data_IF_791477316927
#
_entry.id   IF_791477316927
#
_cell.length_a   1.000
_cell.length_b   1.000
_cell.length_c   1.000
_cell.angle_alpha   90.00
_cell.angle_beta   90.00
_cell.angle_gamma   90.00
#
_symmetry.space_group_name_H-M   'P 1'
#
loop_
_entity.id
_entity.type
_entity.pdbx_description
1 polymer ?
#
# COMPACT_ATOMS: atom_id res chain seq x y z
N UNK A 1 8.93 -17.93 9.03
CA UNK A 1 10.26 -17.82 9.78
C UNK A 1 11.48 -18.55 9.01
N UNK A 2 10.88 -19.55 8.18
CA UNK A 2 12.03 -20.43 7.10
C UNK A 2 12.36 -19.45 6.29
N UNK A 3 11.73 -18.92 5.53
CA UNK A 3 12.21 -18.02 4.63
C UNK A 3 12.83 -16.56 4.77
N UNK A 4 12.82 -16.07 6.35
CA UNK A 4 12.96 -14.72 6.58
C UNK A 4 14.68 -15.52 6.84
N UNK A 5 14.49 -16.72 7.54
CA UNK A 5 16.28 -16.83 7.70
C UNK A 5 17.01 -16.94 6.67
N UNK A 6 16.34 -17.95 5.62
CA UNK A 6 17.47 -17.68 4.24
C UNK A 6 17.68 -16.39 3.98
N UNK A 7 16.65 -15.80 3.43
CA UNK A 7 16.75 -14.42 3.42
C UNK A 7 17.93 -13.63 4.18
N UNK A 8 17.76 -13.47 5.22
CA UNK A 8 18.61 -12.80 6.37
C UNK A 8 19.97 -13.29 6.62
N UNK A 9 20.37 -15.10 6.27
CA UNK A 9 21.50 -15.53 5.81
C UNK A 9 22.09 -15.04 4.53
N UNK A 10 21.36 -15.03 3.70
CA UNK A 10 21.85 -14.45 2.15
C UNK A 10 22.32 -13.13 2.49
N UNK A 11 21.67 -12.24 3.21
CA UNK A 11 22.20 -10.82 3.51
C UNK A 11 23.44 -10.57 4.29
N UNK A 12 23.50 -11.73 5.01
CA UNK A 12 24.53 -11.49 6.12
C UNK A 12 26.03 -12.02 5.16
N UNK A 13 25.92 -13.18 4.76
CA UNK A 13 26.18 -13.83 3.61
C UNK A 13 27.51 -12.98 2.87
N UNK A 14 26.67 -12.26 2.30
CA UNK A 14 27.13 -10.70 1.66
C UNK A 14 28.07 -9.53 2.42
N UNK A 15 27.87 -9.51 3.63
CA UNK A 15 28.46 -8.68 4.71
C UNK A 15 29.54 -9.67 4.89
N UNK A 16 29.29 -10.48 5.63
CA UNK A 16 30.86 -11.34 6.28
C UNK A 16 31.35 -12.28 5.27
N UNK A 17 30.59 -12.64 4.70
CA UNK A 17 31.89 -13.66 3.05
C UNK A 17 30.90 -14.80 3.44
N UNK A 18 30.99 -15.70 2.21
CA UNK A 18 29.46 -17.59 2.08
C UNK A 18 30.67 -18.12 2.80
N UNK A 19 31.63 -17.70 2.88
CA UNK A 19 33.13 -18.98 3.82
C UNK A 19 32.83 -18.87 5.34
N UNK A 20 32.95 -18.01 6.05
CA UNK A 20 33.28 -17.53 7.50
C UNK A 20 31.49 -17.85 7.70
N UNK A 21 30.29 -17.61 7.03
CA UNK A 21 29.06 -17.76 7.52
C UNK A 21 28.98 -19.50 7.65
N UNK A 22 29.27 -20.25 6.71
CA UNK A 22 29.22 -21.38 6.86
C UNK A 22 30.48 -22.02 7.40
N UNK A 23 31.49 -21.66 7.77
CA UNK A 23 32.37 -21.94 9.23
C UNK A 23 31.21 -21.74 10.65
N UNK A 24 31.20 -21.01 10.87
CA UNK A 24 29.98 -20.65 12.13
C UNK A 24 28.93 -21.44 12.18
N UNK A 25 28.15 -22.05 11.28
CA UNK A 25 27.33 -22.64 11.30
C UNK A 25 27.45 -23.86 10.82
N UNK A 26 28.68 -24.80 10.43
CA UNK A 26 29.17 -25.84 10.28
C UNK A 26 29.97 -26.52 11.73
N UNK A 27 30.24 -25.51 12.23
CA UNK A 27 31.69 -25.90 13.01
C UNK A 27 31.15 -25.99 14.92
N UNK A 28 31.81 -26.57 15.64
CA UNK A 28 31.13 -26.29 16.88
C UNK A 28 30.52 -25.62 17.61
N UNK A 29 29.54 -25.78 18.03
CA UNK A 29 28.70 -24.22 18.72
C UNK A 29 28.85 -23.48 20.20
N UNK A 30 29.67 -24.10 20.24
CA UNK A 30 30.72 -23.47 21.75
C UNK A 30 32.17 -22.74 21.08
N UNK A 31 32.49 -22.53 20.11
CA UNK A 31 33.08 -21.93 19.90
C UNK A 31 32.88 -20.74 19.03
N UNK A 32 31.75 -20.69 18.61
CA UNK A 32 30.54 -19.78 17.60
C UNK A 32 30.10 -19.12 18.96
N UNK A 33 29.51 -19.20 19.91
CA UNK A 33 28.07 -19.01 20.79
C UNK A 33 27.68 -17.07 19.88
N UNK A 34 29.04 -16.10 19.86
CA UNK A 34 28.34 -14.96 19.51
C UNK A 34 28.17 -14.70 18.34
N UNK A 35 28.75 -15.32 17.29
CA UNK A 35 28.21 -15.14 15.94
C UNK A 35 26.94 -16.25 15.45
N UNK A 36 26.58 -17.26 16.19
CA UNK A 36 25.92 -18.08 16.52
C UNK A 36 24.31 -17.13 16.97
N UNK A 37 24.47 -16.49 18.12
CA UNK A 37 23.43 -15.37 18.43
C UNK A 37 23.03 -14.14 18.21
N UNK A 38 23.83 -13.64 17.61
CA UNK A 38 24.34 -12.40 16.46
C UNK A 38 23.22 -12.80 15.02
N UNK A 39 23.85 -14.37 14.59
CA UNK A 39 23.16 -14.48 13.50
C UNK A 39 21.34 -14.75 13.88
N UNK A 40 20.75 -15.51 14.74
CA UNK A 40 19.69 -15.42 15.20
C UNK A 40 18.90 -14.17 15.67
N UNK A 41 19.61 -13.70 16.25
CA UNK A 41 19.40 -12.51 16.79
C UNK A 41 18.93 -11.54 15.16
N UNK A 42 19.71 -11.52 14.37
CA UNK A 42 19.52 -10.44 13.11
C UNK A 42 17.94 -11.29 12.05
N UNK A 43 18.43 -12.45 12.20
CA UNK A 43 17.08 -13.25 11.70
C UNK A 43 15.70 -13.03 12.12
N UNK A 44 15.19 -13.42 13.46
CA UNK A 44 14.69 -12.49 14.26
C UNK A 44 14.11 -11.41 13.74
N UNK A 45 15.28 -10.51 14.30
CA UNK A 45 14.54 -8.81 14.05
C UNK A 45 14.31 -8.74 12.31
N UNK A 46 14.92 -9.22 11.32
CA UNK A 46 14.22 -9.53 9.80
C UNK A 46 12.95 -9.85 9.74
N UNK A 47 12.67 -10.97 10.59
CA UNK A 47 11.03 -11.72 10.66
C UNK A 47 10.03 -10.61 11.42
N UNK A 48 10.53 -10.08 12.80
CA UNK A 48 9.86 -9.13 12.86
C UNK A 48 9.82 -7.63 11.76
N UNK A 49 10.33 -7.68 11.07
CA UNK A 49 9.69 -6.32 10.82
C UNK A 49 9.20 -6.69 9.68
N UNK A 50 9.00 -7.94 8.80
CA UNK A 50 8.75 -8.14 7.91
C UNK A 50 7.54 -9.10 8.44
N UNK A 51 7.11 -9.36 9.27
CA UNK A 51 5.98 -9.79 9.54
C UNK A 51 4.87 -9.06 10.57
N UNK A 52 5.64 -8.05 11.01
CA UNK A 52 4.56 -7.14 12.29
C UNK A 52 4.49 -5.91 11.56
N UNK A 53 5.98 -5.32 11.12
CA UNK A 53 5.45 -3.88 10.51
C UNK A 53 5.46 -3.88 8.96
N UNK A 54 5.25 -4.93 8.41
CA UNK A 54 5.05 -5.05 6.81
C UNK A 54 5.12 -3.34 6.28
N UNK A 55 3.68 -3.27 5.53
CA UNK A 55 3.99 -1.92 4.62
C UNK A 55 4.39 -0.94 5.54
N UNK A 56 4.35 -0.86 7.10
CA UNK A 56 4.68 0.57 7.47
C UNK A 56 6.43 0.88 7.51
N UNK A 57 6.71 -0.46 7.27
CA UNK A 57 8.56 -0.54 7.24
C UNK A 57 8.59 0.57 6.12
N UNK A 58 7.76 0.55 4.88
CA UNK A 58 8.26 0.94 3.45
C UNK A 58 7.48 2.79 3.78
N UNK A 59 6.58 3.06 4.24
CA UNK A 59 6.14 4.04 5.29
C UNK A 59 7.38 5.51 5.82
N UNK A 60 8.05 5.04 6.91
CA UNK A 60 8.70 4.98 8.32
C UNK A 60 10.16 4.92 7.63
N UNK A 61 10.59 3.36 7.36
CA UNK A 61 12.12 2.93 7.38
C UNK A 61 12.50 3.22 5.78
N UNK A 62 12.07 2.41 5.30
CA UNK A 62 12.43 2.83 3.40
C UNK A 62 12.85 3.81 3.05
N UNK A 63 14.00 3.85 2.65
CA UNK A 63 14.53 5.51 1.87
C UNK A 63 13.75 6.00 0.50
N UNK A 64 13.76 4.54 -0.20
CA UNK A 64 13.25 4.54 -1.74
C UNK A 64 11.56 4.85 -1.63
N UNK A 65 10.74 4.67 -0.55
CA UNK A 65 9.12 4.55 -0.32
C UNK A 65 8.64 6.06 0.09
N UNK A 66 9.86 6.57 0.53
CA UNK A 66 9.92 8.03 0.77
C UNK A 66 10.16 9.00 -0.79
N UNK A 67 11.41 8.34 -1.62
CA UNK A 67 11.94 9.03 -2.55
C UNK A 67 10.88 8.96 -3.52
N UNK A 68 10.49 7.60 -3.72
CA UNK A 68 9.64 7.90 -4.89
C UNK A 68 8.46 8.90 -4.75
N UNK A 69 7.89 8.89 -3.66
CA UNK A 69 6.66 10.40 -3.62
C UNK A 69 7.54 11.53 -4.44
N UNK A 70 8.66 11.65 -3.84
CA UNK A 70 9.22 13.09 -4.28
C UNK A 70 9.68 13.21 -5.53
N UNK A 71 9.42 12.31 -6.52
CA UNK A 71 9.53 11.79 -7.98
C UNK A 71 8.23 12.32 -8.65
N UNK A 72 6.99 12.49 -7.49
CA UNK A 72 5.52 12.18 -8.22
C UNK A 72 5.55 13.48 -8.84
N UNK A 73 5.08 14.13 -10.11
CA UNK A 73 4.84 15.04 -10.35
C UNK A 73 3.06 15.46 -11.18
N UNK A 74 2.75 16.64 -11.10
CA UNK A 74 1.11 17.20 -11.15
C UNK A 74 0.68 15.91 -12.53
N UNK A 75 1.63 15.70 -13.36
CA UNK A 75 1.30 15.56 -14.64
C UNK A 75 1.68 13.53 -14.69
N UNK A 76 2.23 13.19 -13.19
CA UNK A 76 2.33 11.78 -13.25
C UNK A 76 0.96 10.85 -14.01
N UNK A 77 0.65 9.78 -14.24
CA UNK A 77 -0.64 9.02 -14.14
C UNK A 77 -0.94 8.59 -12.74
N UNK A 78 -1.49 8.37 -12.14
CA UNK A 78 -2.13 7.69 -10.90
C UNK A 78 -3.44 7.33 -11.09
N UNK A 79 -3.80 6.07 -9.63
CA UNK A 79 -5.16 5.82 -9.36
C UNK A 79 -5.32 7.41 -8.55
N UNK A 80 -6.16 8.07 -9.27
CA UNK A 80 -6.72 9.07 -8.39
C UNK A 80 -8.28 9.07 -8.20
N UNK A 81 -8.52 9.73 -7.15
CA UNK A 81 -10.25 10.06 -6.74
C UNK A 81 -10.58 11.13 -7.49
N UNK A 82 -11.86 11.67 -8.24
CA UNK A 82 -12.21 13.00 -8.52
C UNK A 82 -12.75 13.28 -7.65
N UNK A 83 -12.07 14.62 -6.49
CA UNK A 83 -13.07 14.98 -5.54
C UNK A 83 -13.89 16.39 -5.81
N UNK A 84 -13.60 16.86 -7.02
CA UNK A 84 -14.42 17.37 -7.30
C UNK A 84 -16.00 17.37 -7.93
N UNK A 85 -16.00 16.12 -8.32
CA UNK A 85 -17.50 15.31 -8.75
C UNK A 85 -18.00 14.75 -7.20
N UNK A 86 -16.98 13.99 -6.49
CA UNK A 86 -17.40 12.47 -5.22
C UNK A 86 -17.46 13.75 -4.25
N UNK A 87 -17.04 14.87 -3.80
CA UNK A 87 -17.86 16.05 -2.81
C UNK A 87 -18.77 16.69 -2.84
N UNK A 88 -19.58 16.48 -1.82
CA UNK A 88 -19.40 16.35 -0.72
C UNK A 88 -20.11 14.70 -0.01
N UNK A 89 -18.93 14.24 -0.09
CA UNK A 89 -19.62 12.18 0.08
C UNK A 89 -20.95 12.48 1.31
N UNK A 90 -21.76 11.63 0.63
CA UNK A 90 -22.84 11.23 2.04
C UNK A 90 -23.28 9.56 1.38
N UNK A 91 -23.87 9.33 2.34
CA UNK A 91 -24.32 7.87 2.59
C UNK A 91 -25.83 8.24 1.19
N UNK A 92 -26.11 6.92 0.65
CA UNK A 92 -27.51 6.80 -0.09
C UNK A 92 -28.50 6.32 0.61
N UNK A 93 -29.40 7.37 0.79
CA UNK A 93 -30.77 7.23 1.20
C UNK A 93 -31.97 6.26 0.16
N UNK A 94 -32.94 5.41 0.38
CA UNK A 94 -33.74 4.73 -0.27
C UNK A 94 -34.14 5.67 -0.76
N UNK A 95 -34.18 5.65 -1.94
CA UNK A 95 -35.47 6.42 -3.24
C UNK A 95 -34.99 7.68 -3.62
N UNK A 96 -33.27 7.66 -2.91
CA UNK A 96 -32.88 9.20 -3.47
C UNK A 96 -32.41 9.02 -5.11
N UNK A 97 -32.91 10.07 -6.23
CA UNK A 97 -32.49 10.46 -7.63
C UNK A 97 -31.06 10.73 -7.46
N UNK A 98 -30.10 10.48 -8.55
CA UNK A 98 -29.20 11.50 -8.64
C UNK A 98 -29.39 12.68 -9.15
N UNK A 99 -30.61 13.21 -9.61
CA UNK A 99 -31.12 14.72 -9.69
C UNK A 99 -31.31 15.45 -8.32
N UNK A 100 -31.85 14.61 -7.74
CA UNK A 100 -31.89 15.29 -5.82
C UNK A 100 -30.51 15.28 -5.28
N UNK A 101 -30.05 14.66 -5.31
CA UNK A 101 -28.32 14.40 -4.65
C UNK A 101 -28.09 15.80 -5.14
N UNK A 102 -27.58 15.71 -6.67
CA UNK A 102 -26.80 17.19 -7.02
C UNK A 102 -27.70 18.66 -6.62
N UNK A 103 -28.86 18.43 -6.65
CA UNK A 103 -29.69 19.60 -5.85
C UNK A 103 -29.32 19.88 -4.96
N UNK A 104 -28.90 19.43 -3.77
CA UNK A 104 -28.64 18.97 -2.93
C UNK A 104 -27.35 19.23 -2.33
N UNK A 105 -26.40 19.28 -3.28
CA UNK A 105 -25.24 19.63 -3.16
C UNK A 105 -24.15 18.39 -3.03
N UNK A 106 -24.70 17.30 -3.21
CA UNK A 106 -24.20 15.82 -2.45
C UNK A 106 -23.50 15.67 -4.01
N UNK A 107 -22.46 15.03 -3.96
CA UNK A 107 -21.32 14.70 -4.49
C UNK A 107 -21.82 13.25 -5.20
N UNK A 108 -20.77 12.52 -5.75
CA UNK A 108 -21.15 11.31 -6.31
C UNK A 108 -21.24 10.26 -5.49
N UNK A 109 -20.11 10.25 -4.73
CA UNK A 109 -19.56 9.52 -3.62
C UNK A 109 -20.31 9.19 -2.77
N UNK A 110 -21.04 7.83 -2.63
CA UNK A 110 -21.89 7.33 -1.60
C UNK A 110 -21.20 6.52 -0.15
N UNK A 111 -20.26 7.24 -0.22
CA UNK A 111 -19.69 6.71 0.84
C UNK A 111 -19.24 5.00 1.84
N UNK A 112 -19.59 4.55 0.41
CA UNK A 112 -19.74 3.17 0.55
C UNK A 112 -18.30 2.12 1.05
N UNK A 113 -17.22 2.76 1.47
CA UNK A 113 -16.38 2.52 1.35
C UNK A 113 -15.52 1.05 0.40
N UNK A 114 -16.32 0.76 -0.46
CA UNK A 114 -15.70 -0.60 -1.11
C UNK A 114 -14.49 -0.09 -1.45
N UNK A 115 -14.23 0.82 -2.04
CA UNK A 115 -12.42 1.45 -2.96
C UNK A 115 -11.12 1.12 -1.47
N UNK A 116 -11.70 1.12 -0.31
CA UNK A 116 -11.02 0.55 0.62
C UNK A 116 -10.70 -0.57 1.01
N UNK A 117 -11.79 -1.44 0.94
CA UNK A 117 -12.03 -2.66 1.28
C UNK A 117 -11.38 -3.48 0.52
N UNK A 118 -11.13 -3.85 -0.61
CA UNK A 118 -11.14 -3.73 -2.21
C UNK A 118 -9.13 -4.09 -1.82
N UNK A 119 -8.77 -2.19 -1.30
CA UNK A 119 -7.52 -1.85 -1.33
C UNK A 119 -6.24 -3.12 -0.87
N UNK A 120 -5.62 -3.44 -1.25
CA UNK A 120 -4.70 -5.21 -0.78
C UNK A 120 -3.41 -4.16 0.21
N UNK A 121 -3.10 -3.07 0.31
CA UNK A 121 -2.64 -2.08 0.94
C UNK A 121 -3.71 -1.58 2.26
N UNK A 122 -4.55 -1.40 1.66
CA UNK A 122 -5.61 -0.97 3.17
C UNK A 122 -5.39 0.43 3.13
N UNK A 123 -5.26 1.08 2.02
CA UNK A 123 -5.45 3.03 1.63
C UNK A 123 -6.71 3.00 1.42
N UNK A 124 -6.89 4.40 1.82
CA UNK A 124 -8.17 5.30 1.70
C UNK A 124 -7.76 5.87 0.37
N UNK A 125 -8.23 5.97 -0.79
CA UNK A 125 -7.80 6.26 -1.93
C UNK A 125 -8.62 7.69 -2.01
N UNK A 126 -9.40 8.27 -1.41
CA UNK A 126 -10.16 9.28 -1.31
C UNK A 126 -10.02 10.45 -0.28
N UNK A 127 -8.55 10.16 0.41
CA UNK A 127 -7.88 10.87 0.94
C UNK A 127 -6.75 11.16 0.05
N UNK A 128 -6.66 11.12 -0.88
CA UNK A 128 -5.31 11.18 -2.23
C UNK A 128 -4.24 10.49 -2.25
N UNK A 129 -3.35 10.84 -2.77
CA UNK A 129 -2.26 10.01 -3.15
C UNK A 129 -1.46 9.66 -1.77
N UNK A 130 -1.47 7.90 -1.57
CA UNK A 130 -0.55 7.75 -0.68
C UNK A 130 0.44 7.22 -0.61
N UNK A 131 1.53 6.87 -0.05
CA UNK A 131 3.05 6.51 -0.47
C UNK A 131 2.96 4.50 -0.65
N UNK A 132 1.83 4.19 0.31
CA UNK A 132 1.59 2.70 0.28
C UNK A 132 0.94 2.39 -0.96
N UNK A 133 0.36 3.31 -2.14
CA UNK A 133 -0.41 2.95 -3.30
C UNK A 133 0.42 2.66 -4.42
N UNK A 134 0.03 1.08 -4.69
CA UNK A 134 1.00 0.25 -5.89
C UNK A 134 -0.30 0.56 -7.01
N UNK A 135 -0.56 1.59 -7.36
CA UNK A 135 -1.19 1.93 -8.55
C UNK A 135 -1.85 0.55 -9.29
N UNK A 136 -2.23 -0.74 -8.85
CA UNK A 136 -3.18 -1.79 -9.26
C UNK A 136 -4.40 -1.27 -9.78
N UNK A 137 -5.43 -0.03 -9.39
CA UNK A 137 -7.04 -0.06 -10.21
C UNK A 137 -7.83 -0.85 -9.26
N UNK A 138 -7.46 -1.89 -8.73
CA UNK A 138 -8.95 -2.12 -8.41
C UNK A 138 -10.14 -1.59 -7.18
N UNK A 139 -9.67 -0.27 -6.83
CA UNK A 139 -10.22 0.48 -6.36
C UNK A 139 -11.16 1.18 -7.24
N UNK A 140 -11.09 1.37 -8.78
CA UNK A 140 -11.34 2.10 -9.88
C UNK A 140 -12.16 1.01 -10.23
N UNK A 141 -12.07 -0.30 -10.79
CA UNK A 141 -13.39 -1.37 -10.87
C UNK A 141 -14.20 -1.42 -10.29
N UNK A 142 -13.93 -1.51 -8.64
CA UNK A 142 -14.70 -1.41 -7.57
C UNK A 142 -16.27 -0.50 -7.55
N UNK A 143 -15.24 0.61 -7.74
CA UNK A 143 -16.33 1.74 -7.54
C UNK A 143 -17.12 1.93 -9.15
N UNK A 144 -16.68 1.81 -9.90
CA UNK A 144 -17.41 1.37 -11.41
C UNK A 144 -18.68 0.53 -11.00
N UNK A 145 -18.16 -0.57 -10.59
CA UNK A 145 -19.37 -1.49 -10.29
C UNK A 145 -20.48 -0.87 -9.06
N UNK A 146 -19.98 -0.06 -8.56
CA UNK A 146 -20.63 0.72 -7.40
C UNK A 146 -21.60 1.76 -8.75
N UNK A 147 -20.92 2.51 -9.27
CA UNK A 147 -21.44 3.41 -10.17
C UNK A 147 -22.34 2.65 -10.92
N UNK A 148 -22.43 1.64 -11.57
CA UNK A 148 -23.68 0.77 -12.77
C UNK A 148 -24.52 0.80 -11.73
N UNK A 149 -24.65 0.21 -10.46
CA UNK A 149 -25.59 -0.26 -9.91
C UNK A 149 -26.71 0.61 -9.20
N UNK A 150 -25.96 1.78 -9.48
CA UNK A 150 -26.62 3.33 -8.88
C UNK A 150 -27.06 4.04 -10.37
N UNK A 151 -26.78 3.71 -11.61
CA UNK A 151 -26.75 4.19 -12.54
C UNK A 151 -26.37 5.94 -12.89
N UNK A 152 -25.34 5.75 -11.88
CA UNK A 152 -24.35 6.93 -11.87
C UNK A 152 -23.17 6.86 -13.13
N UNK A 153 -22.80 7.71 -13.67
CA UNK A 153 -21.29 7.96 -14.53
C UNK A 153 -20.27 7.07 -13.87
N UNK A 154 -19.40 6.13 -14.89
CA UNK A 154 -18.58 5.69 -14.24
C UNK A 154 -17.13 6.85 -14.23
N UNK A 155 -16.02 6.41 -13.56
CA UNK A 155 -14.45 7.02 -13.25
C UNK A 155 -14.92 8.09 -12.25
N UNK A 156 -15.33 8.06 -11.17
CA UNK A 156 -14.97 8.39 -10.02
C UNK A 156 -13.68 8.45 -9.63
N UNK A 157 -13.51 6.63 -9.28
CA UNK A 157 -12.19 6.50 -9.31
C UNK A 157 -11.31 6.00 -10.32
N UNK A 158 -10.23 6.51 -11.10
CA UNK A 158 -10.04 6.88 -12.30
C UNK A 158 -8.40 6.70 -12.30
N UNK A 159 -7.49 6.02 -13.51
CA UNK A 159 -6.34 6.39 -13.65
C UNK A 159 -6.24 7.91 -14.40
N UNK A 160 -5.72 9.18 -14.06
CA UNK A 160 -5.51 10.30 -14.32
C UNK A 160 -4.40 11.43 -13.74
N UNK A 161 -4.19 12.57 -13.96
CA UNK A 161 -3.46 13.42 -13.82
C UNK A 161 -3.71 14.07 -12.59
N UNK A 162 -2.90 14.89 -11.56
CA UNK A 162 -3.35 15.47 -10.53
C UNK A 162 -4.21 16.82 -11.15
N UNK A 163 -3.42 17.37 -12.47
CA UNK A 163 -3.96 18.10 -13.25
C UNK A 163 -4.89 18.29 -13.93
N UNK A 164 -5.41 16.81 -14.52
CA UNK A 164 -6.82 16.22 -14.90
C UNK A 164 -8.15 16.59 -14.17
N UNK A 165 -7.75 16.52 -12.89
CA UNK A 165 -8.75 16.40 -11.36
C UNK A 165 -8.73 17.86 -11.57
N UNK A 166 -8.22 18.59 -11.21
CA UNK A 166 -8.15 20.39 -10.79
C UNK A 166 -8.30 21.24 -12.12
#
# INVERSE_FOLDING_TARGET
FGASFIVGNTLLAYIIGSEQLLHIQLDDPRNHIVGLTLMTLFSLLFYAIFARFREQACTFICPYGRFQSALLDENTLLVAYDNKRGETRAPLHRGETFEQRKTEGKGDCVNCRACVAVCPTGIDIRKGLQYECIGCGACADVCDTVMDKMGYPRGLVRYATQNAIN
#
